data_IF_089631782221
#
_entry.id   IF_089631782221
#
_cell.length_a   1.000
_cell.length_b   1.000
_cell.length_c   1.000
_cell.angle_alpha   90.00
_cell.angle_beta   90.00
_cell.angle_gamma   90.00
#
_symmetry.space_group_name_H-M   'P 1'
#
loop_
_entity.id
_entity.type
_entity.pdbx_description
1 polymer ?
#
# COMPACT_ATOMS: atom_id res chain seq x y z
N UNK A 1 24.88 -11.29 12.08
CA UNK A 1 24.01 -9.83 11.02
C UNK A 1 25.70 -9.48 10.38
N UNK A 2 26.05 -8.92 11.56
CA UNK A 2 27.35 -7.74 11.00
C UNK A 2 28.70 -8.56 10.34
N UNK A 3 28.73 -9.70 10.71
CA UNK A 3 30.18 -10.48 9.83
C UNK A 3 29.45 -11.04 8.31
N UNK A 4 28.03 -10.86 8.22
CA UNK A 4 27.69 -11.25 7.24
C UNK A 4 27.45 -9.81 6.05
N UNK A 5 27.29 -8.74 6.92
CA UNK A 5 27.47 -7.37 5.83
C UNK A 5 28.62 -7.25 5.75
N UNK A 6 29.86 -7.21 6.53
CA UNK A 6 31.24 -6.92 6.37
C UNK A 6 31.33 -7.74 5.20
N UNK A 7 31.10 -9.03 5.13
CA UNK A 7 31.57 -10.02 3.77
C UNK A 7 30.86 -9.49 2.60
N UNK A 8 30.13 -8.80 2.67
CA UNK A 8 29.49 -8.33 1.27
C UNK A 8 29.83 -6.48 1.31
N UNK A 9 30.46 -6.41 1.87
CA UNK A 9 30.78 -5.36 1.97
C UNK A 9 32.76 -5.47 1.20
N UNK A 10 32.83 -6.13 1.40
CA UNK A 10 34.47 -6.56 1.29
C UNK A 10 34.79 -7.28 0.14
N UNK A 11 33.33 -8.11 -0.67
CA UNK A 11 33.02 -8.84 -1.51
C UNK A 11 32.98 -8.01 -2.75
N UNK A 12 32.30 -6.93 -2.61
CA UNK A 12 31.57 -5.54 -3.70
C UNK A 12 32.84 -4.59 -4.32
N UNK A 13 32.93 -5.12 -5.83
CA UNK A 13 34.03 -5.06 -6.47
C UNK A 13 33.47 -3.55 -7.19
N UNK A 14 32.37 -3.07 -7.47
CA UNK A 14 32.09 -1.83 -7.65
C UNK A 14 31.98 -1.21 -6.73
N UNK A 15 33.02 0.20 -6.48
CA UNK A 15 33.10 1.22 -5.42
C UNK A 15 31.87 2.02 -4.90
N UNK A 16 31.07 1.80 -5.78
CA UNK A 16 30.12 2.62 -5.94
C UNK A 16 29.02 2.19 -4.97
N UNK A 17 28.53 0.77 -5.33
CA UNK A 17 28.00 0.20 -4.21
C UNK A 17 28.68 -0.16 -3.19
N UNK A 18 29.95 -0.61 -3.26
CA UNK A 18 30.57 -0.86 -1.90
C UNK A 18 30.28 0.76 -0.93
N UNK A 19 30.30 2.10 -1.26
CA UNK A 19 29.72 2.62 -0.41
C UNK A 19 28.78 3.17 -0.42
N UNK A 20 27.62 2.66 -1.14
CA UNK A 20 26.16 2.35 -0.15
C UNK A 20 26.44 1.40 0.54
N UNK A 21 27.02 0.24 0.29
CA UNK A 21 26.73 -0.88 1.58
C UNK A 21 27.40 0.41 2.70
N UNK A 22 28.66 0.55 3.05
CA UNK A 22 29.24 1.43 3.77
C UNK A 22 28.12 2.39 4.99
N UNK A 23 27.22 3.28 4.03
CA UNK A 23 26.33 4.20 4.18
C UNK A 23 24.98 3.52 5.27
N UNK A 24 24.69 1.82 4.41
CA UNK A 24 23.47 1.45 5.04
C UNK A 24 24.13 0.93 6.03
N UNK A 25 25.38 0.24 6.48
CA UNK A 25 26.01 0.21 7.47
C UNK A 25 25.78 0.89 8.84
N UNK A 26 26.29 2.04 8.34
CA UNK A 26 26.48 3.45 8.95
C UNK A 26 25.16 4.14 9.53
N UNK A 27 24.09 3.28 9.31
CA UNK A 27 22.56 3.64 8.97
C UNK A 27 23.07 5.89 8.30
N UNK A 28 23.39 5.86 7.38
CA UNK A 28 23.44 7.46 6.60
C UNK A 28 22.55 7.23 5.41
N UNK A 29 22.22 8.30 5.28
CA UNK A 29 20.84 7.93 3.77
C UNK A 29 21.68 8.04 2.88
N UNK A 30 21.20 7.68 1.81
CA UNK A 30 21.91 7.42 0.53
C UNK A 30 20.96 8.19 -0.50
N UNK A 31 21.73 9.29 -1.07
CA UNK A 31 21.60 10.00 -2.49
C UNK A 31 20.63 9.55 -3.42
N UNK A 32 19.45 10.22 -4.30
CA UNK A 32 18.80 9.94 -5.81
C UNK A 32 20.04 8.97 -6.78
N UNK A 33 21.27 9.68 -6.87
CA UNK A 33 21.90 9.06 -7.52
C UNK A 33 22.48 7.82 -7.30
N UNK A 34 22.85 7.49 -6.28
CA UNK A 34 22.55 6.24 -5.37
C UNK A 34 21.72 5.01 -5.19
N UNK A 35 20.69 5.75 -5.11
CA UNK A 35 19.52 5.06 -5.75
C UNK A 35 19.17 4.41 -6.93
N UNK A 36 19.46 5.35 -7.98
CA UNK A 36 19.75 4.95 -9.01
C UNK A 36 20.36 3.77 -9.53
N UNK A 37 21.89 3.64 -9.15
CA UNK A 37 23.04 3.04 -9.15
C UNK A 37 22.73 1.89 -8.81
N UNK A 38 21.70 2.20 -7.84
CA UNK A 38 21.02 0.05 -6.94
C UNK A 38 20.06 0.04 -7.98
N UNK A 39 19.25 0.57 -8.55
CA UNK A 39 18.17 0.16 -9.48
C UNK A 39 18.95 -0.99 -10.75
N UNK A 40 20.51 0.14 -10.99
CA UNK A 40 21.08 -0.20 -12.59
C UNK A 40 21.83 -1.56 -12.35
N UNK A 41 22.73 -1.11 -11.72
CA UNK A 41 23.85 -2.06 -11.09
C UNK A 41 23.96 -3.25 -9.80
N UNK A 42 22.59 -2.68 -8.53
CA UNK A 42 22.68 -3.75 -7.65
C UNK A 42 22.33 -5.09 -7.95
N UNK A 43 22.68 -5.79 -7.69
CA UNK A 43 22.41 -7.51 -8.56
C UNK A 43 21.16 -7.76 -7.02
N UNK A 44 20.55 -8.83 -7.23
CA UNK A 44 19.50 -8.63 -6.67
C UNK A 44 19.80 -9.39 -5.06
N UNK A 45 20.91 -10.37 -4.87
CA UNK A 45 20.97 -10.57 -3.81
C UNK A 45 22.04 -9.84 -2.93
N UNK A 46 22.76 -8.44 -3.78
CA UNK A 46 23.14 -7.15 -2.89
C UNK A 46 22.49 -6.75 -2.33
N UNK A 47 21.28 -5.71 -2.87
CA UNK A 47 19.90 -5.02 -2.82
C UNK A 47 19.22 -6.05 -1.61
N UNK A 48 19.05 -7.38 -1.52
CA UNK A 48 18.55 -8.14 -0.45
C UNK A 48 18.91 -8.13 0.52
N UNK A 49 19.85 -8.50 0.97
CA UNK A 49 21.03 -8.54 2.15
C UNK A 49 20.88 -7.51 2.64
N UNK A 50 21.44 -5.62 2.26
CA UNK A 50 21.02 -4.95 2.29
C UNK A 50 19.84 -4.33 2.99
N UNK A 51 18.73 -4.61 2.30
CA UNK A 51 17.44 -4.58 2.56
C UNK A 51 17.07 -5.01 4.23
N UNK A 52 17.61 -6.62 3.71
CA UNK A 52 17.27 -7.41 4.83
C UNK A 52 18.05 -6.98 6.35
N UNK A 53 19.03 -6.12 6.40
CA UNK A 53 19.86 -6.22 7.04
C UNK A 53 19.04 -4.73 7.99
N UNK A 54 18.48 -3.64 6.95
CA UNK A 54 18.32 -2.26 7.93
C UNK A 54 16.63 -3.24 8.24
N UNK A 55 15.83 -3.95 7.52
CA UNK A 55 14.91 -4.96 8.34
C UNK A 55 14.91 -5.22 9.74
N UNK A 56 15.95 -5.89 9.59
CA UNK A 56 15.86 -6.89 10.92
C UNK A 56 16.77 -5.67 12.03
N UNK A 57 17.48 -4.53 11.45
CA UNK A 57 17.74 -3.46 12.59
C UNK A 57 16.56 -2.64 12.79
N UNK A 58 15.43 -2.56 12.32
CA UNK A 58 14.13 -1.79 13.08
C UNK A 58 12.84 -2.77 13.62
N UNK A 59 13.24 -4.32 13.08
CA UNK A 59 12.03 -4.98 13.86
C UNK A 59 12.55 -6.03 14.13
N UNK A 60 13.59 -6.18 13.85
CA UNK A 60 14.25 -8.08 14.71
C UNK A 60 13.44 -9.01 13.42
N UNK A 61 12.55 -9.85 14.06
CA UNK A 61 12.20 -10.84 13.68
C UNK A 61 10.85 -10.57 12.89
N UNK A 62 10.07 -9.60 13.96
CA UNK A 62 9.15 -9.14 13.77
C UNK A 62 7.99 -9.44 12.20
N UNK A 63 7.35 -9.75 11.65
CA UNK A 63 6.48 -9.29 10.78
C UNK A 63 4.95 -9.12 10.93
N UNK A 64 4.72 -8.08 10.35
CA UNK A 64 3.50 -7.78 11.24
C UNK A 64 2.16 -8.07 10.23
N UNK A 65 0.66 -8.24 9.99
CA UNK A 65 -0.26 -8.20 9.68
C UNK A 65 -1.70 -7.62 10.77
N UNK A 66 -2.83 -7.78 9.68
CA UNK A 66 -3.99 -7.21 10.74
C UNK A 66 -4.84 -8.14 10.02
N UNK A 67 -6.22 -7.70 11.06
CA UNK A 67 -7.54 -8.44 10.33
C UNK A 67 -8.30 -7.19 9.96
N UNK A 68 -8.82 -7.21 8.46
CA UNK A 68 -9.13 -6.20 7.32
C UNK A 68 -10.32 -6.97 6.89
N UNK A 69 -11.26 -5.94 6.39
CA UNK A 69 -12.18 -6.57 5.08
C UNK A 69 -12.36 -5.41 4.50
N UNK A 70 -13.06 -5.26 3.25
CA UNK A 70 -13.07 -3.99 2.57
C UNK A 70 -13.88 -3.96 1.77
N UNK A 71 -14.69 -2.69 1.96
CA UNK A 71 -16.08 -2.23 0.70
C UNK A 71 -15.65 -1.33 -0.25
N UNK A 72 -16.08 -1.99 -1.17
CA UNK A 72 -15.65 -1.17 -2.19
C UNK A 72 -17.23 -0.50 -3.08
N UNK A 73 -17.38 0.66 -2.90
CA UNK A 73 -19.14 0.89 -2.54
C UNK A 73 -19.61 0.72 -4.00
N UNK A 74 -18.68 1.37 -5.25
CA UNK A 74 -18.44 1.22 -6.56
C UNK A 74 -17.39 1.25 -7.40
N UNK A 75 -17.34 0.49 -8.63
CA UNK A 75 -16.55 0.64 -9.66
C UNK A 75 -16.65 1.88 -10.33
N UNK A 76 -18.01 2.15 -10.64
CA UNK A 76 -18.22 3.39 -11.38
C UNK A 76 -17.67 4.62 -11.65
N UNK A 77 -16.41 4.76 -12.29
CA UNK A 77 -16.00 6.07 -12.12
C UNK A 77 -16.24 7.24 -13.22
N UNK A 78 -15.73 8.81 -12.93
CA UNK A 78 -15.45 9.74 -13.74
C UNK A 78 -14.13 9.56 -14.72
N UNK A 79 -13.07 9.14 -14.21
CA UNK A 79 -11.68 9.16 -14.85
C UNK A 79 -11.60 7.96 -15.59
N UNK A 80 -10.60 7.82 -16.52
CA UNK A 80 -10.17 6.81 -17.54
C UNK A 80 -8.82 7.01 -17.36
N UNK A 81 -8.40 6.06 -16.25
CA UNK A 81 -7.32 5.64 -16.05
C UNK A 81 -6.65 4.48 -17.20
N UNK A 82 -6.01 4.50 -18.07
CA UNK A 82 -5.33 3.16 -18.87
C UNK A 82 -5.09 2.14 -18.61
N UNK A 83 -4.22 2.35 -16.77
CA UNK A 83 -3.97 0.99 -16.49
C UNK A 83 -5.09 0.22 -15.26
N UNK A 84 -6.54 1.23 -15.40
CA UNK A 84 -7.57 0.23 -14.26
C UNK A 84 -8.56 -0.89 -15.07
N UNK A 85 -8.09 -2.08 -14.88
CA UNK A 85 -8.90 -2.92 -15.24
C UNK A 85 -10.69 -2.95 -14.18
N UNK A 86 -10.52 -2.05 -13.29
CA UNK A 86 -11.71 -2.13 -12.16
C UNK A 86 -12.95 -1.25 -12.79
N UNK A 87 -11.97 -0.23 -13.30
CA UNK A 87 -12.99 0.94 -13.35
C UNK A 87 -14.41 0.86 -14.57
N UNK A 88 -15.49 1.07 -14.26
CA UNK A 88 -16.39 1.25 -15.26
C UNK A 88 -16.69 2.60 -15.95
N UNK A 89 -16.41 3.59 -16.69
CA UNK A 89 -16.85 5.13 -17.22
C UNK A 89 -18.37 5.17 -16.64
N UNK A 90 -18.35 6.14 -15.99
CA UNK A 90 -20.01 6.63 -15.55
C UNK A 90 -21.17 6.53 -16.68
N UNK A 91 -20.52 7.21 -17.88
CA UNK A 91 -21.02 7.20 -19.48
C UNK A 91 -21.71 5.73 -19.73
N UNK A 92 -20.85 4.78 -19.18
CA UNK A 92 -21.27 3.43 -20.15
C UNK A 92 -21.23 2.45 -18.79
N UNK A 93 -22.26 2.53 -17.74
CA UNK A 93 -21.90 1.91 -16.48
C UNK A 93 -22.54 0.43 -16.33
N UNK A 94 -23.03 0.15 -17.46
CA UNK A 94 -23.94 -0.68 -17.36
C UNK A 94 -23.64 -2.23 -16.65
N UNK A 95 -22.79 -2.57 -17.12
CA UNK A 95 -21.77 -3.78 -16.07
C UNK A 95 -20.88 -3.29 -14.72
N UNK A 96 -21.73 -1.87 -14.08
CA UNK A 96 -21.17 -1.32 -13.00
C UNK A 96 -21.83 -1.65 -11.81
N UNK A 97 -21.48 -1.63 -10.70
CA UNK A 97 -22.44 -1.58 -9.51
C UNK A 97 -22.30 -0.34 -8.38
N UNK A 98 -22.92 -0.22 -8.12
CA UNK A 98 -23.05 1.07 -7.01
C UNK A 98 -23.89 0.67 -5.57
N UNK A 99 -23.27 0.29 -4.52
CA UNK A 99 -23.80 -0.19 -3.42
C UNK A 99 -24.64 1.20 -2.39
N UNK A 100 -25.75 0.76 -1.81
CA UNK A 100 -26.23 1.73 -1.24
C UNK A 100 -25.84 2.07 0.49
N UNK A 101 -25.69 2.99 1.02
CA UNK A 101 -25.68 2.78 2.47
C UNK A 101 -25.85 1.91 3.38
N UNK A 102 -27.21 1.12 3.06
CA UNK A 102 -27.59 0.06 3.97
C UNK A 102 -27.16 -1.32 3.42
N UNK A 103 -26.94 -1.67 2.18
CA UNK A 103 -25.29 -2.32 1.81
C UNK A 103 -24.41 -2.61 2.41
N UNK A 104 -23.66 -1.67 2.39
CA UNK A 104 -22.61 -1.29 3.16
C UNK A 104 -22.69 -1.43 4.43
N UNK A 105 -23.29 -1.38 5.34
CA UNK A 105 -23.64 -1.17 6.51
C UNK A 105 -24.28 -3.02 6.87
N UNK A 106 -24.95 -3.15 5.77
CA UNK A 106 -24.63 -4.90 6.28
C UNK A 106 -23.37 -5.46 6.13
N UNK A 107 -22.42 -5.21 5.17
CA UNK A 107 -21.20 -5.78 4.94
C UNK A 107 -20.61 -5.76 6.38
N UNK A 108 -20.54 -4.43 6.70
CA UNK A 108 -20.40 -4.46 8.33
C UNK A 108 -20.73 -5.51 9.35
N UNK A 109 -22.14 -5.46 9.47
CA UNK A 109 -22.80 -6.33 10.19
C UNK A 109 -22.25 -7.38 10.31
N UNK A 110 -21.89 -8.13 8.79
CA UNK A 110 -21.63 -9.16 8.50
C UNK A 110 -20.36 -9.57 9.59
N UNK A 111 -19.30 -8.99 9.66
CA UNK A 111 -18.11 -8.94 10.81
C UNK A 111 -18.62 -8.69 12.33
N UNK A 112 -19.52 -8.97 12.43
CA UNK A 112 -20.90 -8.54 13.96
C UNK A 112 -19.81 -9.64 14.68
N UNK A 113 -18.97 -9.45 15.86
CA UNK A 113 -18.03 -10.40 16.91
C UNK A 113 -17.06 -11.44 16.16
N UNK A 114 -16.85 -10.78 15.01
CA UNK A 114 -15.46 -11.25 14.55
C UNK A 114 -14.00 -10.27 14.87
N UNK A 115 -13.18 -10.44 15.08
CA UNK A 115 -12.13 -9.64 15.27
C UNK A 115 -11.25 -9.40 14.61
N UNK A 116 -12.36 -8.38 13.31
CA UNK A 116 -11.58 -7.37 12.81
C UNK A 116 -11.68 -6.36 13.33
N UNK A 117 -10.24 -5.34 12.97
CA UNK A 117 -10.38 -4.07 13.66
C UNK A 117 -10.07 -3.02 12.35
N UNK A 118 -10.23 -3.31 11.01
CA UNK A 118 -9.95 -2.06 9.82
C UNK A 118 -10.96 -2.38 9.17
N UNK A 119 -11.90 -1.57 8.29
CA UNK A 119 -12.65 -1.75 7.36
C UNK A 119 -11.79 -0.33 6.48
N UNK A 120 -11.37 -1.00 5.44
CA UNK A 120 -10.72 -0.09 4.13
C UNK A 120 -11.83 -0.09 3.12
N UNK A 121 -12.43 1.66 2.47
CA UNK A 121 -13.25 1.76 1.68
C UNK A 121 -12.66 2.56 0.75
N UNK A 122 -12.45 1.80 -0.51
CA UNK A 122 -12.34 2.60 -1.70
C UNK A 122 -13.00 1.88 -2.80
N UNK A 123 -12.95 3.00 -4.24
CA UNK A 123 -13.93 2.42 -4.76
C UNK A 123 -13.83 3.34 -6.39
N UNK A 124 -14.59 3.25 -7.41
CA UNK A 124 -14.57 4.52 -8.10
C UNK A 124 -14.99 5.81 -7.99
N UNK A 125 -14.74 6.86 -8.82
CA UNK A 125 -15.06 8.18 -8.34
C UNK A 125 -16.39 8.32 -8.79
N UNK A 126 -17.62 7.92 -8.42
CA UNK A 126 -18.93 8.17 -8.57
C UNK A 126 -19.60 10.15 -8.36
N UNK A 127 -20.02 10.35 -9.39
CA UNK A 127 -20.32 11.59 -9.52
C UNK A 127 -21.74 11.79 -8.24
N UNK A 128 -22.17 11.42 -8.34
CA UNK A 128 -23.40 11.11 -7.24
C UNK A 128 -23.17 10.61 -5.59
N UNK A 129 -22.28 10.19 -5.47
CA UNK A 129 -21.60 9.34 -4.11
C UNK A 129 -20.97 10.60 -3.42
N UNK A 130 -21.30 11.64 -3.04
CA UNK A 130 -20.56 12.68 -2.87
C UNK A 130 -20.06 12.86 -1.17
N UNK A 131 -19.98 13.93 -0.71
CA UNK A 131 -19.19 14.39 0.48
C UNK A 131 -20.84 14.45 1.52
N UNK A 132 -21.59 14.48 1.62
CA UNK A 132 -22.65 14.31 2.37
C UNK A 132 -22.85 12.79 2.49
N UNK A 133 -23.11 12.11 1.53
CA UNK A 133 -23.21 10.38 1.21
C UNK A 133 -21.98 9.51 1.76
N UNK A 134 -21.00 10.39 1.95
CA UNK A 134 -19.50 9.40 3.00
C UNK A 134 -20.14 9.75 4.22
N UNK A 135 -20.11 11.08 4.79
CA UNK A 135 -20.23 11.20 6.12
C UNK A 135 -21.52 10.63 6.56
N UNK A 136 -22.54 10.37 5.88
CA UNK A 136 -23.36 9.63 6.43
C UNK A 136 -23.03 7.89 6.37
N UNK A 137 -22.29 7.30 5.27
CA UNK A 137 -21.74 6.22 5.54
C UNK A 137 -20.86 5.79 6.88
N UNK A 138 -19.79 6.82 7.26
CA UNK A 138 -19.05 6.96 8.44
C UNK A 138 -19.81 7.00 9.65
N UNK A 139 -20.39 7.63 10.10
CA UNK A 139 -21.68 7.93 11.34
C UNK A 139 -22.06 6.87 11.63
N UNK A 140 -22.75 6.13 10.35
CA UNK A 140 -23.01 5.03 10.52
C UNK A 140 -22.59 3.85 10.91
N UNK A 141 -21.17 3.90 10.56
CA UNK A 141 -20.31 2.60 10.66
C UNK A 141 -19.65 2.96 12.26
N UNK A 142 -19.64 4.42 12.76
CA UNK A 142 -19.41 4.24 14.00
C UNK A 142 -20.27 4.31 15.08
N UNK A 143 -21.37 4.83 14.92
CA UNK A 143 -22.36 4.83 15.67
C UNK A 143 -22.54 2.80 15.52
N UNK A 144 -22.68 2.00 14.99
CA UNK A 144 -22.85 0.73 14.96
C UNK A 144 -21.32 0.05 15.59
N UNK A 145 -20.17 0.09 15.07
CA UNK A 145 -18.95 -0.54 15.51
C UNK A 145 -18.12 0.53 15.97
N UNK A 146 -17.83 1.22 17.05
CA UNK A 146 -17.03 2.52 17.44
C UNK A 146 -15.84 2.04 17.53
N UNK A 147 -15.16 0.91 17.62
CA UNK A 147 -14.38 0.28 17.64
C UNK A 147 -13.48 0.26 16.65
N UNK A 148 -14.28 -0.30 15.49
CA UNK A 148 -13.90 -0.33 13.65
C UNK A 148 -12.73 0.97 13.49
N UNK A 149 -11.56 0.59 13.19
CA UNK A 149 -10.97 1.83 12.61
C UNK A 149 -11.40 1.69 10.90
N UNK A 150 -12.20 3.03 10.48
CA UNK A 150 -12.41 3.19 9.55
C UNK A 150 -11.28 4.00 8.25
N UNK A 151 -10.67 3.21 7.68
CA UNK A 151 -9.28 3.56 6.84
C UNK A 151 -10.21 3.76 5.31
N UNK A 152 -10.18 5.24 4.92
CA UNK A 152 -11.20 5.82 3.72
C UNK A 152 -10.59 6.50 2.77
N UNK A 153 -10.90 6.48 1.51
CA UNK A 153 -11.20 7.07 0.23
C UNK A 153 -9.77 7.26 -0.22
N UNK A 154 -8.89 7.32 -0.96
CA UNK A 154 -7.56 8.00 -1.73
C UNK A 154 -7.58 9.29 -2.20
N UNK A 155 -6.46 9.78 -2.08
CA UNK A 155 -6.53 11.60 -2.32
C UNK A 155 -6.89 11.82 -3.66
N UNK A 156 -7.41 10.89 -4.64
CA UNK A 156 -7.94 11.15 -5.58
C UNK A 156 -9.76 11.16 -5.43
N UNK A 157 -9.86 10.57 -4.67
CA UNK A 157 -11.63 10.32 -4.26
C UNK A 157 -12.05 11.76 -3.41
N UNK A 158 -11.10 11.79 -2.62
CA UNK A 158 -10.72 12.84 -1.70
C UNK A 158 -10.80 14.35 -2.41
N UNK A 159 -9.94 14.81 -3.39
CA UNK A 159 -9.74 15.71 -4.34
C UNK A 159 -11.21 16.15 -5.17
N UNK A 160 -12.14 15.03 -5.63
CA UNK A 160 -13.12 15.42 -6.47
C UNK A 160 -14.14 15.28 -4.92
N UNK A 161 -14.12 14.80 -4.17
CA UNK A 161 -15.48 15.14 -3.20
C UNK A 161 -15.41 17.09 -2.64
N UNK A 162 -14.43 16.54 -2.73
CA UNK A 162 -13.94 18.57 -2.02
C UNK A 162 -14.42 19.44 -2.53
N UNK A 163 -13.65 19.67 -4.34
CA UNK A 163 -14.13 20.21 -5.56
C UNK A 163 -15.82 20.19 -5.59
N UNK A 164 -16.01 18.79 -5.36
CA UNK A 164 -17.27 19.32 -6.20
C UNK A 164 -18.25 19.62 -4.84
N UNK A 165 -17.48 20.00 -3.54
CA UNK A 165 -18.34 19.90 -2.07
C UNK A 165 -17.97 21.75 -2.14
N UNK A 166 -17.44 22.24 -2.88
CA UNK A 166 -16.77 23.73 -3.07
C UNK A 166 -15.65 23.62 -1.44
N UNK A 167 -14.89 22.84 -0.86
CA UNK A 167 -14.74 22.84 0.02
C UNK A 167 -13.11 22.70 0.10
N UNK A 168 -12.17 23.98 0.36
CA UNK A 168 -10.90 23.63 0.79
C UNK A 168 -10.61 21.76 1.22
N UNK A 169 -9.29 21.50 1.38
CA UNK A 169 -9.05 19.95 1.53
C UNK A 169 -9.22 20.02 3.21
N UNK A 170 -8.49 21.07 3.62
CA UNK A 170 -8.48 21.18 5.68
C UNK A 170 -10.12 21.26 5.82
N UNK A 171 -10.90 21.71 5.27
CA UNK A 171 -12.14 21.75 5.84
C UNK A 171 -13.08 20.76 5.26
N UNK A 172 -12.85 20.25 4.10
CA UNK A 172 -13.38 18.45 3.59
C UNK A 172 -12.64 17.55 4.56
N UNK A 173 -11.34 17.28 4.62
CA UNK A 173 -10.60 16.34 5.89
C UNK A 173 -11.04 16.43 7.30
N UNK A 174 -11.46 18.01 7.77
CA UNK A 174 -12.20 18.14 9.57
C UNK A 174 -13.42 17.25 9.03
N UNK A 175 -14.23 17.93 7.96
CA UNK A 175 -15.54 17.02 8.31
C UNK A 175 -15.49 15.93 7.94
N UNK A 176 -14.66 14.99 7.21
CA UNK A 176 -14.82 13.42 7.33
C UNK A 176 -13.76 12.74 8.74
N UNK A 177 -13.54 13.76 9.03
CA UNK A 177 -12.44 12.97 10.26
C UNK A 177 -13.82 13.23 11.51
N UNK A 178 -14.09 14.26 11.78
CA UNK A 178 -15.51 14.54 12.74
C UNK A 178 -16.81 13.01 12.47
N UNK A 179 -16.56 12.69 11.23
CA UNK A 179 -17.63 11.95 10.73
C UNK A 179 -16.97 10.21 10.87
N UNK A 180 -15.89 10.50 11.09
CA UNK A 180 -15.12 8.78 11.61
C UNK A 180 -14.16 8.34 10.87
N UNK A 181 -13.87 9.35 10.10
CA UNK A 181 -12.16 8.62 9.22
C UNK A 181 -11.49 8.78 10.03
N UNK A 182 -10.60 7.43 9.85
CA UNK A 182 -9.42 7.64 11.13
C UNK A 182 -8.07 7.32 10.28
N UNK A 183 -8.21 7.11 9.21
CA UNK A 183 -6.95 7.33 8.34
C UNK A 183 -6.77 7.05 6.82
N UNK A 184 -6.04 7.08 6.04
CA UNK A 184 -6.20 7.27 4.64
C UNK A 184 -5.39 6.44 3.76
N UNK A 185 -5.18 5.41 2.45
CA UNK A 185 -4.85 4.43 2.03
C UNK A 185 -4.07 5.74 1.08
N UNK A 186 -2.87 4.76 0.70
CA UNK A 186 -1.87 5.47 -0.29
C UNK A 186 -2.46 5.16 -1.94
N UNK A 187 -3.82 4.75 -2.10
CA UNK A 187 -4.00 5.21 -3.68
C UNK A 187 -4.09 6.28 -4.16
N UNK A 188 -4.01 6.12 -5.79
CA UNK A 188 -3.73 7.26 -6.54
C UNK A 188 -2.72 7.79 -7.10
N UNK A 189 -1.62 7.81 -5.82
CA UNK A 189 -0.09 8.16 -6.12
C UNK A 189 -0.28 7.80 -7.72
N UNK A 190 0.16 6.83 -8.06
CA UNK A 190 0.36 6.18 -9.11
C UNK A 190 1.93 5.92 -9.35
N UNK A 191 2.74 7.28 -10.09
CA UNK A 191 3.62 7.65 -10.02
C UNK A 191 3.68 9.24 -10.05
N UNK A 192 4.58 9.90 -10.16
CA UNK A 192 4.70 11.70 -9.59
C UNK A 192 4.88 11.92 -10.97
N UNK A 193 5.73 11.01 -11.87
CA UNK A 193 6.43 11.85 -12.96
C UNK A 193 5.49 12.57 -14.04
N UNK A 194 5.09 13.72 -14.49
CA UNK A 194 4.15 14.45 -15.27
C UNK A 194 3.86 13.89 -16.16
N UNK A 195 4.68 13.63 -17.20
CA UNK A 195 5.03 12.83 -18.75
C UNK A 195 4.36 11.49 -18.51
N UNK A 196 4.64 10.59 -17.30
CA UNK A 196 4.16 9.46 -17.39
C UNK A 196 2.07 9.30 -17.22
N UNK A 197 2.05 10.12 -15.66
CA UNK A 197 1.09 10.62 -15.43
C UNK A 197 -0.22 11.12 -16.55
N UNK A 198 0.09 11.80 -17.69
CA UNK A 198 -0.58 12.36 -18.67
C UNK A 198 -0.91 10.91 -19.70
N UNK A 199 0.12 9.90 -19.47
CA UNK A 199 -0.06 8.53 -20.14
C UNK A 199 -1.02 8.12 -19.53
N UNK A 200 -1.05 7.69 -18.49
CA UNK A 200 -1.47 6.76 -17.93
C UNK A 200 -2.87 6.96 -17.07
N UNK A 201 -3.15 8.71 -16.60
CA UNK A 201 -3.62 8.74 -15.72
C UNK A 201 -4.29 10.55 -15.03
N UNK A 202 -4.20 11.38 -16.82
CA UNK A 202 -4.43 12.51 -16.90
C UNK A 202 -5.48 13.37 -16.16
N UNK A 203 -6.82 12.62 -15.99
CA UNK A 203 -7.86 13.18 -15.54
C UNK A 203 -7.73 13.60 -13.89
N UNK A 204 -6.72 12.48 -13.47
CA UNK A 204 -6.53 12.69 -11.61
C UNK A 204 -5.79 14.05 -11.08
N UNK A 205 -6.15 14.39 -9.79
CA UNK A 205 -5.73 15.33 -9.48
C UNK A 205 -3.96 14.89 -9.39
N UNK A 206 -3.04 15.39 -9.44
CA UNK A 206 -1.71 15.48 -9.81
C UNK A 206 -0.52 15.48 -9.05
N UNK A 207 0.40 14.79 -8.86
CA UNK A 207 1.35 14.50 -7.75
C UNK A 207 1.38 15.68 -6.21
N UNK A 208 1.30 17.38 -7.24
CA UNK A 208 1.60 17.95 -5.88
C UNK A 208 0.23 17.89 -5.03
N UNK A 209 -0.89 17.59 -5.41
CA UNK A 209 -2.20 17.92 -4.96
C UNK A 209 -2.56 16.30 -4.21
N UNK A 210 -1.90 15.38 -4.93
CA UNK A 210 -1.87 14.00 -4.04
C UNK A 210 -1.10 14.26 -2.52
N UNK A 211 0.24 14.66 -2.49
CA UNK A 211 1.23 15.31 -1.54
C UNK A 211 0.18 16.30 -0.56
N UNK A 212 -0.52 16.99 -1.03
CA UNK A 212 -1.08 18.48 -0.11
C UNK A 212 -1.75 17.84 0.78
N UNK A 213 -3.22 16.65 0.09
CA UNK A 213 -3.88 16.23 0.86
C UNK A 213 -3.62 15.31 1.64
N UNK A 214 -2.51 14.33 1.49
CA UNK A 214 -1.85 13.64 2.65
C UNK A 214 -1.47 14.59 3.33
N UNK A 215 -0.15 15.93 3.15
CA UNK A 215 0.29 16.36 4.39
C UNK A 215 -0.84 17.50 5.31
N UNK A 216 -1.71 18.11 4.50
CA UNK A 216 -3.12 18.44 5.17
C UNK A 216 -3.47 17.21 6.27
N UNK A 217 -3.78 16.07 6.21
CA UNK A 217 -4.17 14.44 6.62
C UNK A 217 -3.44 15.16 7.39
N UNK A 218 -1.76 14.86 7.62
CA UNK A 218 -0.88 14.61 8.89
C UNK A 218 -0.87 15.77 9.94
N UNK A 219 -0.77 16.86 8.89
CA UNK A 219 -0.83 18.16 10.08
C UNK A 219 -2.41 18.46 10.89
N UNK A 220 -3.59 16.94 10.41
CA UNK A 220 -4.90 17.23 11.49
C UNK A 220 -4.69 16.02 12.38
N UNK A 221 -3.47 15.11 12.55
CA UNK A 221 -3.50 14.13 13.07
C UNK A 221 -3.43 13.13 12.37
N UNK A 222 -3.92 12.49 11.09
CA UNK A 222 -4.80 12.04 10.53
C UNK A 222 -3.50 10.79 9.89
N UNK A 223 -3.11 9.94 10.08
CA UNK A 223 -2.26 9.07 9.86
C UNK A 223 -2.52 8.41 8.11
N UNK A 224 -1.86 8.22 7.15
CA UNK A 224 -1.83 7.91 5.88
C UNK A 224 -1.37 6.53 5.39
N UNK A 225 -0.91 6.18 4.28
CA UNK A 225 0.13 5.31 3.63
C UNK A 225 0.57 6.07 2.13
N UNK A 226 1.55 5.46 2.13
CA UNK A 226 2.09 5.77 0.64
C UNK A 226 1.89 4.57 -0.08
N UNK A 227 2.10 4.49 -1.52
CA UNK A 227 2.29 3.71 -2.56
C UNK A 227 2.66 4.05 -3.73
N UNK A 228 3.35 3.54 -4.41
CA UNK A 228 3.20 3.47 -6.04
C UNK A 228 3.35 2.21 -6.86
N UNK A 229 2.86 2.50 -7.64
CA UNK A 229 2.65 1.54 -9.24
C UNK A 229 4.09 2.06 -10.03
N UNK A 230 4.08 0.21 -9.78
CA UNK A 230 5.27 0.14 -10.57
C UNK A 230 5.70 -0.82 -11.62
N UNK A 231 6.18 -1.06 -12.24
CA UNK A 231 6.22 -1.97 -13.78
C UNK A 231 5.91 -1.53 -14.90
N UNK A 232 5.25 -0.80 -15.40
CA UNK A 232 4.63 -0.53 -16.93
C UNK A 232 5.06 0.34 -17.61
N UNK A 233 5.26 1.71 -17.57
CA UNK A 233 6.00 2.34 -18.82
C UNK A 233 7.02 3.42 -18.27
N UNK A 234 7.22 3.43 -16.43
CA UNK A 234 8.08 4.40 -16.08
C UNK A 234 9.66 3.58 -16.11
N UNK A 235 10.39 4.72 -15.83
CA UNK A 235 11.84 4.44 -15.69
C UNK A 235 12.19 4.90 -14.47
N UNK A 236 13.62 3.57 -14.00
CA UNK A 236 14.20 3.91 -12.71
C UNK A 236 14.11 5.50 -12.07
N UNK A 237 14.39 6.76 -12.66
CA UNK A 237 14.37 7.82 -12.18
C UNK A 237 13.23 8.25 -11.98
N UNK A 238 12.15 7.72 -12.58
CA UNK A 238 10.85 8.07 -12.39
C UNK A 238 10.21 7.60 -10.86
N UNK A 239 10.89 6.66 -10.37
CA UNK A 239 10.54 5.58 -9.41
C UNK A 239 11.66 5.96 -8.25
N UNK A 240 12.73 7.02 -8.74
CA UNK A 240 13.72 7.48 -7.85
C UNK A 240 12.72 8.99 -7.17
N UNK A 241 12.26 9.41 -8.14
CA UNK A 241 11.67 10.90 -7.89
C UNK A 241 10.35 10.61 -7.22
N UNK A 242 9.73 9.60 -7.18
CA UNK A 242 8.37 9.27 -6.76
C UNK A 242 8.80 9.18 -5.21
N UNK A 243 9.93 8.14 -5.09
CA UNK A 243 10.26 7.37 -3.46
C UNK A 243 11.00 9.28 -2.81
N UNK A 244 11.37 9.81 -3.59
CA UNK A 244 12.58 10.89 -3.10
C UNK A 244 11.26 11.92 -2.62
N UNK A 245 10.11 12.10 -3.38
CA UNK A 245 9.12 13.48 -2.74
C UNK A 245 8.25 12.59 -1.82
N UNK A 246 8.27 11.57 -1.86
CA UNK A 246 7.68 11.13 -0.34
C UNK A 246 8.07 11.13 0.57
N UNK A 247 9.77 10.44 0.86
CA UNK A 247 10.77 10.89 1.85
C UNK A 247 10.53 11.73 2.25
N UNK A 248 10.91 13.26 1.76
CA UNK A 248 10.58 14.77 2.10
C UNK A 248 9.29 15.05 2.20
N UNK A 249 8.35 14.39 2.62
CA UNK A 249 7.07 14.92 2.58
C UNK A 249 6.96 13.80 4.58
N UNK A 250 7.40 12.92 4.47
CA UNK A 250 7.42 12.08 5.42
C UNK A 250 8.64 12.88 6.24
N UNK A 251 9.83 13.26 5.91
CA UNK A 251 11.00 14.12 7.03
C UNK A 251 9.89 15.07 7.56
N UNK A 252 9.13 15.78 6.48
CA UNK A 252 8.21 17.35 7.20
C UNK A 252 7.42 16.38 8.40
N UNK A 253 6.08 15.41 8.22
CA UNK A 253 5.01 15.06 8.76
C UNK A 253 5.39 14.06 9.46
N UNK A 254 6.32 12.86 9.45
CA UNK A 254 5.84 11.65 10.19
C UNK A 254 4.69 11.15 10.05
N UNK A 255 3.54 11.38 9.16
CA UNK A 255 2.42 10.87 9.08
C UNK A 255 2.67 9.74 8.49
N UNK A 256 3.11 8.96 7.45
CA UNK A 256 3.14 7.96 6.58
C UNK A 256 3.46 6.92 7.38
N UNK A 257 2.34 5.70 7.87
CA UNK A 257 2.29 4.57 8.12
C UNK A 257 3.43 3.35 7.75
N UNK A 258 3.37 3.29 6.16
CA UNK A 258 3.84 1.96 5.55
C UNK A 258 3.94 2.85 3.90
N UNK A 259 4.70 2.12 3.28
CA UNK A 259 4.70 2.43 2.07
C UNK A 259 4.64 0.91 1.51
N UNK A 260 3.73 1.20 0.52
CA UNK A 260 3.22 -0.15 -0.27
C UNK A 260 3.81 0.01 -1.83
N UNK A 261 4.84 -0.65 -2.30
CA UNK A 261 4.82 -0.93 -3.82
C UNK A 261 3.68 -1.51 -3.99
N UNK A 262 2.71 -1.24 -4.79
CA UNK A 262 1.82 -2.16 -6.12
C UNK A 262 2.33 -2.27 -7.44
N UNK A 263 2.66 -3.79 -7.98
CA UNK A 263 3.02 -4.09 -8.95
C UNK A 263 1.81 -4.25 -9.92
N UNK A 264 2.46 -3.26 -11.32
CA UNK A 264 1.18 -3.09 -12.88
C UNK A 264 0.53 -4.44 -13.00
N UNK A 265 -0.45 -4.53 -12.65
CA UNK A 265 -1.18 -5.98 -13.63
C UNK A 265 -1.82 -5.32 -15.18
N UNK A 266 -1.72 -6.32 -16.09
CA UNK A 266 -1.99 -5.93 -17.59
C UNK A 266 -3.45 -6.43 -18.14
N UNK A 267 -4.09 -7.53 -17.01
CA UNK A 267 -4.99 -7.57 -17.71
C UNK A 267 -6.57 -6.91 -18.19
N UNK A 268 -7.16 -6.53 -18.90
CA UNK A 268 -8.10 -6.16 -19.22
C UNK A 268 -8.21 -4.69 -18.97
N UNK A 269 -7.65 -3.95 -19.78
CA UNK A 269 -7.32 -2.41 -20.01
C UNK A 269 -6.50 -1.97 -20.63
N UNK A 270 -6.05 -0.78 -21.05
CA UNK A 270 -5.78 -0.03 -22.62
C UNK A 270 -4.46 -0.39 -22.37
N UNK A 271 -3.65 -0.88 -20.86
CA UNK A 271 -2.30 -0.92 -20.93
C UNK A 271 -1.79 -2.60 -21.12
N UNK A 272 -3.06 -3.51 -21.92
CA UNK A 272 -2.35 -4.68 -21.85
C UNK A 272 -1.14 -5.57 -22.57
N UNK A 273 -0.86 -3.89 -23.28
CA UNK A 273 0.45 -4.60 -23.97
C UNK A 273 2.02 -4.33 -23.75
N UNK A 274 1.86 -3.98 -22.36
CA UNK A 274 2.71 -4.07 -21.50
C UNK A 274 3.14 -5.20 -20.78
N UNK A 275 4.58 -5.45 -20.61
CA UNK A 275 4.84 -7.05 -19.68
C UNK A 275 4.60 -6.41 -18.68
N UNK A 276 3.51 -7.54 -17.76
CA UNK A 276 4.14 -7.10 -16.38
C UNK A 276 5.64 -7.40 -15.94
N UNK A 277 5.98 -7.09 -14.77
CA UNK A 277 7.36 -6.88 -14.15
C UNK A 277 7.29 -8.69 -13.41
N UNK A 278 9.09 -9.09 -14.13
CA UNK A 278 9.33 -10.07 -13.21
C UNK A 278 8.95 -9.74 -11.11
N UNK A 279 9.41 -11.65 -10.85
CA UNK A 279 9.03 -11.48 -9.59
C UNK A 279 10.73 -10.81 -9.14
N UNK A 280 11.98 -11.05 -9.88
CA UNK A 280 13.28 -10.63 -9.87
C UNK A 280 13.10 -9.32 -9.54
N UNK A 281 12.45 -8.21 -10.34
CA UNK A 281 12.36 -6.93 -10.45
C UNK A 281 11.43 -6.72 -9.03
N UNK A 282 10.11 -7.42 -9.47
CA UNK A 282 9.62 -7.16 -7.65
C UNK A 282 10.24 -6.92 -6.21
N UNK A 283 11.33 -7.77 -6.63
CA UNK A 283 12.06 -7.85 -5.04
C UNK A 283 13.10 -6.87 -4.98
N UNK A 284 13.37 -6.77 -6.27
CA UNK A 284 14.37 -5.13 -6.34
C UNK A 284 13.51 -4.29 -6.04
N UNK A 285 12.29 -3.74 -6.55
CA UNK A 285 11.74 -3.10 -6.07
C UNK A 285 11.33 -2.46 -4.53
N UNK A 286 11.01 -3.74 -3.47
CA UNK A 286 11.06 -3.84 -2.50
C UNK A 286 12.17 -3.39 -1.76
N UNK A 287 13.69 -4.20 -2.06
CA UNK A 287 14.77 -4.04 -1.60
C UNK A 287 15.28 -2.62 -1.43
N UNK A 288 15.24 -2.20 -2.66
CA UNK A 288 15.65 -0.99 -2.77
C UNK A 288 14.85 0.14 -1.99
N UNK A 289 13.36 0.10 -2.05
CA UNK A 289 12.37 0.74 -1.35
C UNK A 289 12.75 1.27 0.24
N UNK A 290 13.24 -0.36 0.54
CA UNK A 290 13.97 -0.33 2.20
C UNK A 290 14.92 0.49 2.04
N UNK A 291 15.74 0.19 1.65
CA UNK A 291 17.19 0.93 1.65
C UNK A 291 16.77 2.03 1.46
N UNK A 292 16.20 3.09 0.17
CA UNK A 292 16.22 4.32 0.34
C UNK A 292 15.28 5.25 1.37
N UNK A 293 13.64 4.77 1.38
CA UNK A 293 12.86 4.91 2.49
C UNK A 293 13.26 4.97 3.85
N UNK A 294 14.55 5.10 4.12
CA UNK A 294 14.91 5.66 5.75
C UNK A 294 14.09 6.00 6.75
N UNK A 295 13.06 6.78 6.45
CA UNK A 295 12.55 7.44 7.84
C UNK A 295 10.64 6.57 7.23
N UNK A 296 10.87 5.26 6.59
CA UNK A 296 9.24 4.96 6.54
C UNK A 296 9.66 3.86 7.71
N UNK A 297 8.63 3.79 8.67
CA UNK A 297 8.59 2.66 9.64
C UNK A 297 8.62 1.85 8.83
N UNK A 298 7.56 1.31 8.03
CA UNK A 298 7.17 -0.38 7.56
C UNK A 298 6.80 -0.10 5.98
N UNK A 299 7.38 -1.13 5.63
CA UNK A 299 7.30 -1.66 4.13
C UNK A 299 6.46 -2.73 4.04
N UNK A 300 5.65 -2.65 3.10
CA UNK A 300 4.22 -3.67 3.02
C UNK A 300 4.42 -4.22 1.92
N UNK A 301 3.90 -5.71 2.05
CA UNK A 301 3.95 -6.53 0.75
C UNK A 301 2.21 -6.45 0.51
N UNK A 302 1.51 -6.26 -0.55
CA UNK A 302 0.11 -6.83 -0.70
C UNK A 302 0.29 -7.57 -1.76
N UNK A 303 0.02 -8.63 -0.61
CA UNK A 303 -0.48 -10.30 -1.23
C UNK A 303 -1.65 -10.06 -1.95
N UNK A 304 -2.81 -9.58 -2.33
CA UNK A 304 -3.71 -9.92 -3.32
C UNK A 304 -3.66 -9.78 -5.11
N UNK A 305 -2.25 -8.73 -4.59
CA UNK A 305 -1.81 -8.26 -5.62
C UNK A 305 -0.65 -9.09 -6.41
N UNK A 306 0.00 -9.04 -5.07
CA UNK A 306 1.51 -9.87 -5.64
C UNK A 306 1.90 -11.27 -5.59
N UNK A 307 0.69 -12.18 -5.11
CA UNK A 307 0.73 -13.37 -4.85
C UNK A 307 1.43 -13.88 -3.55
N UNK A 308 0.76 -14.54 -3.26
CA UNK A 308 1.39 -15.36 -1.88
C UNK A 308 2.71 -15.69 -1.38
N UNK A 309 3.21 -16.01 -2.31
CA UNK A 309 4.61 -16.82 -2.48
C UNK A 309 5.50 -15.82 -2.52
N UNK A 310 4.78 -14.77 -3.45
CA UNK A 310 5.83 -13.42 -3.61
C UNK A 310 5.60 -12.53 -2.21
N UNK A 311 4.54 -12.28 -2.11
CA UNK A 311 4.84 -11.32 -0.65
C UNK A 311 5.76 -12.60 0.24
N UNK A 312 5.60 -13.53 0.57
CA UNK A 312 6.35 -14.08 1.64
C UNK A 312 7.62 -14.31 1.55
N UNK A 313 8.52 -14.16 0.04
CA UNK A 313 9.75 -14.31 -0.54
C UNK A 313 10.19 -12.79 -0.68
N UNK A 314 9.08 -11.63 -0.44
CA UNK A 314 9.51 -10.49 0.30
C UNK A 314 9.86 -10.25 1.55
N UNK A 315 9.65 -10.95 2.19
CA UNK A 315 10.23 -10.91 3.68
C UNK A 315 11.59 -11.12 4.01
N UNK A 316 12.56 -11.23 3.04
CA UNK A 316 13.70 -11.40 2.74
C UNK A 316 14.66 -10.25 1.80
N UNK A 317 13.39 -9.66 1.66
CA UNK A 317 14.01 -8.26 0.41
C UNK A 317 13.58 -6.74 1.80
N UNK A 318 13.51 -6.37 2.49
CA UNK A 318 13.06 -5.87 3.48
C UNK A 318 11.66 -5.32 3.69
N UNK A 319 10.73 -6.07 3.52
CA UNK A 319 9.70 -6.36 3.91
C UNK A 319 9.12 -6.38 5.47
N UNK A 320 8.13 -5.70 5.90
CA UNK A 320 8.30 -6.30 7.41
C UNK A 320 6.58 -6.74 8.13
N UNK A 321 5.69 -6.16 7.15
CA UNK A 321 4.47 -5.98 6.90
C UNK A 321 3.75 -6.97 6.12
N UNK A 322 3.24 -8.21 5.88
CA UNK A 322 2.08 -8.56 4.71
C UNK A 322 0.51 -8.32 5.08
N UNK A 323 0.12 -7.85 4.40
CA UNK A 323 -1.72 -7.00 4.16
C UNK A 323 -2.42 -8.53 5.03
N UNK A 324 -3.29 -7.92 5.43
CA UNK A 324 -4.52 -8.38 6.59
C UNK A 324 -5.35 -9.95 6.06
N UNK A 325 -5.76 -10.15 6.53
CA UNK A 325 -6.86 -11.18 6.72
C UNK A 325 -7.99 -11.09 4.82
N UNK A 326 -7.95 -9.93 4.76
CA UNK A 326 -8.82 -9.31 3.86
C UNK A 326 -10.44 -10.37 3.07
N UNK A 327 -11.37 -9.90 3.39
CA UNK A 327 -12.32 -11.02 3.07
C UNK A 327 -12.82 -10.52 1.68
N UNK A 328 -13.24 -11.41 1.02
CA UNK A 328 -13.48 -11.64 -0.81
C UNK A 328 -14.25 -10.46 -1.62
N UNK A 329 -14.77 -9.41 -1.14
CA UNK A 329 -15.58 -8.42 -1.56
C UNK A 329 -14.47 -7.86 -2.32
N UNK A 330 -13.09 -7.80 -2.20
CA UNK A 330 -12.61 -7.03 -3.14
C UNK A 330 -12.57 -7.23 -4.21
N UNK A 331 -12.47 -6.56 -5.53
CA UNK A 331 -12.29 -6.81 -6.76
C UNK A 331 -11.21 -6.66 -7.84
N UNK A 332 -10.87 -5.50 -7.46
CA UNK A 332 -9.77 -4.22 -7.55
C UNK A 332 -8.64 -5.43 -8.33
N UNK A 333 -8.27 -6.36 -7.61
CA UNK A 333 -6.84 -7.09 -8.55
C UNK A 333 -7.52 -7.99 -9.27
N UNK A 334 -8.72 -8.97 -8.63
CA UNK A 334 -9.06 -10.09 -9.41
C UNK A 334 -9.31 -9.38 -11.02
N UNK A 335 -9.95 -8.45 -10.71
CA UNK A 335 -10.16 -7.96 -12.47
C UNK A 335 -9.39 -7.55 -13.24
N UNK A 336 -7.98 -7.11 -12.42
CA UNK A 336 -6.57 -6.89 -13.52
C UNK A 336 -5.84 -8.27 -13.14
N UNK A 337 -6.46 -9.55 -13.49
CA UNK A 337 -6.45 -10.16 -13.57
C UNK A 337 -4.67 -11.10 -12.69
N UNK A 338 -4.87 -10.77 -11.21
CA UNK A 338 -4.05 -10.94 -10.24
C UNK A 338 -4.52 -12.52 -9.88
N UNK A 339 -3.79 -13.39 -9.39
CA UNK A 339 -3.43 -15.16 -9.10
C UNK A 339 -4.60 -14.94 -8.39
N UNK A 340 -4.74 -14.30 -7.34
CA UNK A 340 -6.09 -14.09 -6.24
C UNK A 340 -7.37 -13.36 -6.23
N UNK A 341 -7.97 -14.72 -6.98
CA UNK A 341 -9.67 -14.08 -7.59
C UNK A 341 -10.30 -14.13 -6.69
N UNK A 342 -9.80 -14.75 -5.37
CA UNK A 342 -11.25 -14.50 -4.55
C UNK A 342 -10.36 -13.88 -2.68
N UNK A 343 -10.03 -13.23 -3.01
CA UNK A 343 -8.10 -12.71 -2.07
C UNK A 343 -8.73 -12.75 -0.53
N UNK A 344 -8.65 -14.05 0.25
CA UNK A 344 -8.73 -13.98 1.52
C UNK A 344 -7.85 -15.18 2.06
N UNK A 345 -7.63 -14.65 3.08
CA UNK A 345 -6.70 -15.49 3.72
C UNK A 345 -6.94 -15.17 5.27
N UNK A 346 -6.51 -16.64 6.11
CA UNK A 346 -7.53 -17.40 7.44
C UNK A 346 -5.82 -16.28 8.12
N UNK A 347 -5.92 -15.94 9.46
CA UNK A 347 -5.15 -15.64 10.38
C UNK A 347 -4.25 -16.97 10.59
N UNK A 348 -4.78 -17.55 10.69
CA UNK A 348 -3.43 -18.98 10.66
C UNK A 348 -2.63 -19.44 9.69
N UNK A 349 -3.13 -19.05 7.85
CA UNK A 349 -2.43 -19.26 7.22
C UNK A 349 -1.64 -18.00 6.98
N UNK A 350 -2.05 -17.23 7.49
CA UNK A 350 -0.52 -16.08 7.78
C UNK A 350 0.34 -16.15 8.54
N UNK A 351 0.10 -16.51 9.59
CA UNK A 351 1.02 -16.86 10.61
C UNK A 351 1.52 -18.20 10.16
N UNK A 352 0.94 -19.47 9.50
CA UNK A 352 1.79 -20.49 8.74
C UNK A 352 2.92 -19.56 8.03
N UNK A 353 2.27 -19.34 6.94
CA UNK A 353 3.74 -18.28 5.56
C UNK A 353 4.74 -17.78 6.38
N UNK A 354 4.05 -16.61 7.27
CA UNK A 354 5.13 -15.87 8.42
C UNK A 354 6.47 -16.91 8.63
N UNK A 355 5.73 -17.70 9.59
CA UNK A 355 6.47 -18.47 10.19
C UNK A 355 7.94 -19.69 9.47
N UNK A 356 6.80 -20.05 7.94
CA UNK A 356 7.65 -20.86 7.21
C UNK A 356 9.07 -20.04 6.84
N UNK A 357 9.27 -18.76 6.76
CA UNK A 357 10.69 -17.97 6.36
C UNK A 357 11.25 -17.77 7.99
N UNK A 358 11.17 -18.25 8.84
CA UNK A 358 11.78 -17.90 10.39
C UNK A 358 11.39 -16.72 10.90
N UNK A 359 10.25 -15.67 10.59
CA UNK A 359 10.11 -14.52 11.08
C UNK A 359 8.81 -14.82 12.29
N UNK A 360 8.64 -13.74 12.98
CA UNK A 360 7.83 -13.75 14.01
C UNK A 360 6.54 -12.88 13.68
N UNK A 361 5.03 -13.82 13.90
CA UNK A 361 4.04 -13.23 13.25
C UNK A 361 3.35 -12.38 14.47
N UNK A 362 3.26 -10.79 14.10
CA UNK A 362 2.66 -10.19 14.79
C UNK A 362 1.29 -9.44 14.67
N UNK A 363 0.22 -9.79 14.55
CA UNK A 363 -1.00 -9.56 14.51
C UNK A 363 -0.90 -7.51 15.28
N UNK A 364 -1.08 -6.86 14.10
CA UNK A 364 -1.48 -5.18 14.90
C UNK A 364 -2.76 -4.63 14.01
N UNK A 365 -2.88 -3.43 14.90
CA UNK A 365 -3.98 -2.36 14.62
C UNK A 365 -3.48 -1.41 12.75
N UNK A 366 -3.96 -0.88 13.14
CA UNK A 366 -4.05 0.25 11.53
C UNK A 366 -2.59 1.01 11.96
N UNK A 367 -2.50 1.27 13.01
CA UNK A 367 -1.63 2.48 13.25
C UNK A 367 -0.39 1.53 13.95
N UNK A 368 -0.33 0.57 13.75
CA UNK A 368 0.89 -0.59 14.02
C UNK A 368 0.56 -0.51 15.93
N UNK A 369 -0.23 -0.57 16.59
CA UNK A 369 -0.23 -0.78 17.95
C UNK A 369 -0.38 -2.87 17.62
N UNK A 370 0.51 -3.31 18.72
CA UNK A 370 0.67 -4.99 18.71
C UNK A 370 -0.84 -5.12 19.74
N UNK A 371 -1.88 -6.00 18.90
CA UNK A 371 -2.84 -6.61 19.30
C UNK A 371 -2.49 -7.88 19.85
N UNK A 372 -2.00 -8.77 19.58
CA UNK A 372 -1.26 -10.16 19.91
C UNK A 372 0.06 -10.66 19.03
N UNK A 373 0.94 -11.36 19.67
CA UNK A 373 1.97 -12.11 19.55
C UNK A 373 1.72 -13.53 19.19
N UNK A 374 1.98 -13.98 17.86
CA UNK A 374 1.78 -14.97 17.79
C UNK A 374 2.68 -16.29 17.50
N UNK A 375 4.13 -15.87 17.80
CA UNK A 375 5.17 -16.62 18.03
C UNK A 375 5.19 -18.08 18.54
N UNK A 376 4.56 -18.25 19.67
CA UNK A 376 4.33 -19.07 20.09
C UNK A 376 2.98 -20.07 20.29
N UNK A 377 1.94 -19.47 19.36
CA UNK A 377 0.55 -20.03 18.38
C UNK A 377 1.16 -21.17 18.17
N UNK A 378 0.48 -22.36 18.06
CA UNK A 378 0.27 -23.60 17.40
C UNK A 378 -0.79 -23.97 17.21
N UNK A 379 -1.25 -23.78 16.06
CA UNK A 379 -2.25 -24.38 15.07
C UNK A 379 -2.26 -26.36 15.19
N UNK A 380 -3.60 -26.60 14.92
CA UNK A 380 -3.34 -28.21 14.90
C UNK A 380 -3.21 -28.34 13.31
N UNK A 381 -2.42 -29.29 13.21
CA UNK A 381 -2.34 -29.49 11.96
C UNK A 381 -3.77 -30.29 11.62
N UNK A 382 -4.72 -29.76 10.56
CA UNK A 382 -5.73 -30.07 9.41
C UNK A 382 -4.75 -31.05 8.80
N UNK A 383 -5.11 -32.52 9.17
CA UNK A 383 -4.28 -33.13 7.99
C UNK A 383 -4.75 -33.13 6.52
N UNK A 384 -3.55 -32.72 5.64
CA UNK A 384 -3.75 -32.26 4.25
C UNK A 384 -4.46 -33.94 3.39
#
# INVERSE_FOLDING_TARGET
MSESLETIISSTTDPGLAAIAQKVKNSERITDAECLLLFEKGSLGFVGSLANYIREKLHGDNTYFNRNFHIEPTNVCVFSCAFCSYSRLYAHKEDGWELSIGQMLDIVKGYDGKPVTEVHIVGGVHPKMNMAYFVELMQKIKAHRPDLHVKAFTAVELDYMFRKAKLSVEEGMQQLHAAGLDSLPGGGAEIFAPEIRQQICADKVDADGWLAIHETAHKLGIQSNATILYGHIEQFEHRVDHMRRLRELQDRTKGFNTFIPLKFRNADNDMSHVPESSVVEDMRMYAISRIYLDNFPHLKAYWPMLGRQNAQLSLAFGVNDIDGTIDDTTKIYSMAGSEEQTPTMSTEELVRLIKQVNRRPIERGTLYNVIRDYSEVEFENEAI
#
